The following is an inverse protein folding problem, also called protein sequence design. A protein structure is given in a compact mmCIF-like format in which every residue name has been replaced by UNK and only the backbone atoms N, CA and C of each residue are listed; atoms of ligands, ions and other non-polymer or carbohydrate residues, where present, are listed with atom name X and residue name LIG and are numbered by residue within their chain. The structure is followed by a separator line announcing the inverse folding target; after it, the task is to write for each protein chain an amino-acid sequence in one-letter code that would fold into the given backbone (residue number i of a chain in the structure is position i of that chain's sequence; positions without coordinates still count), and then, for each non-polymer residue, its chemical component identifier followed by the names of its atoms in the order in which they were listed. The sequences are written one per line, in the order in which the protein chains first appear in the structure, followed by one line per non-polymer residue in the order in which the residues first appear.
data_IF_119634899319
#
_entry.id   IF_119634899319
#
_cell.length_a   1.000
_cell.length_b   1.000
_cell.length_c   1.000
_cell.angle_alpha   90.00
_cell.angle_beta   90.00
_cell.angle_gamma   90.00
#
_symmetry.space_group_name_H-M   'P 1'
#
loop_
_entity.id
_entity.type
_entity.pdbx_description
1 polymer ?
#
# COMPACT_ATOMS: atom_id res chain seq x y z
N UNK A 1 7.57 -6.58 17.15
CA UNK A 1 7.79 -5.01 17.36
C UNK A 1 6.57 -4.62 16.71
N UNK A 2 6.16 -3.55 16.38
CA UNK A 2 4.40 -3.16 15.19
C UNK A 2 5.07 -4.04 14.23
N UNK A 3 6.30 -3.29 13.15
CA UNK A 3 6.62 -3.83 11.80
C UNK A 3 7.54 -5.21 11.73
N UNK A 4 6.99 -5.53 11.01
CA UNK A 4 7.35 -7.04 10.64
C UNK A 4 8.76 -7.09 9.49
N UNK A 5 9.01 -6.51 8.70
CA UNK A 5 9.53 -6.47 7.52
C UNK A 5 9.51 -7.97 7.11
N UNK A 6 8.32 -8.21 6.96
CA UNK A 6 7.77 -9.56 6.03
C UNK A 6 6.26 -8.96 4.93
N UNK A 7 5.89 -9.77 4.29
CA UNK A 7 4.72 -9.91 3.48
C UNK A 7 3.07 -10.01 4.50
N UNK A 8 4.00 -11.12 4.24
CA UNK A 8 3.20 -12.55 5.17
C UNK A 8 2.13 -11.62 6.69
N UNK A 9 0.93 -12.23 6.75
CA UNK A 9 0.33 -12.44 7.91
C UNK A 9 0.84 -12.70 9.06
N UNK A 10 1.13 -12.81 10.44
CA UNK A 10 1.73 -13.04 11.23
C UNK A 10 0.41 -14.09 11.90
N UNK A 11 1.21 -14.96 13.09
CA UNK A 11 0.17 -15.41 13.95
C UNK A 11 -1.05 -15.23 14.43
N UNK A 12 -1.10 -13.57 14.92
CA UNK A 12 -2.00 -13.31 15.11
C UNK A 12 -3.11 -12.42 14.99
N UNK A 13 -3.15 -12.90 13.13
CA UNK A 13 -3.66 -12.10 12.05
C UNK A 13 -4.01 -13.32 11.03
N UNK A 14 -5.38 -12.83 10.34
CA UNK A 14 -6.03 -13.75 9.30
C UNK A 14 -6.11 -12.89 7.78
N UNK A 15 -5.54 -14.23 7.00
CA UNK A 15 -5.70 -13.39 5.60
C UNK A 15 -6.95 -13.03 5.09
N UNK A 16 -7.01 -11.88 4.27
CA UNK A 16 -7.98 -10.88 3.59
C UNK A 16 -7.78 -11.30 2.38
N UNK A 17 -6.94 -11.74 2.20
CA UNK A 17 -6.27 -10.55 0.48
C UNK A 17 -5.00 -11.46 0.06
N UNK A 18 -4.42 -12.14 -0.56
CA UNK A 18 -3.44 -12.58 -1.34
C UNK A 18 -3.01 -12.19 -2.91
N UNK A 19 -2.16 -11.31 -3.06
CA UNK A 19 -1.34 -11.29 -4.94
C UNK A 19 -0.10 -11.16 -4.74
N UNK A 20 0.21 -12.17 -5.59
CA UNK A 20 1.91 -12.54 -5.76
C UNK A 20 1.52 -12.53 -7.22
N UNK A 21 0.73 -12.49 -8.09
CA UNK A 21 0.97 -12.03 -9.89
C UNK A 21 1.69 -13.93 -10.35
N UNK A 22 1.83 -14.78 -9.98
CA UNK A 22 2.22 -16.01 -10.24
C UNK A 22 1.05 -16.50 -11.29
N UNK A 23 0.00 -16.19 -10.65
CA UNK A 23 -1.10 -16.56 -11.76
C UNK A 23 -1.72 -15.62 -12.89
N UNK A 24 -0.89 -14.32 -12.57
CA UNK A 24 -1.63 -12.98 -12.99
C UNK A 24 -2.90 -12.42 -12.19
N UNK A 25 -3.05 -11.07 -12.74
CA UNK A 25 -4.02 -10.12 -11.54
C UNK A 25 -5.40 -10.49 -11.54
N UNK A 26 -5.99 -11.74 -11.12
CA UNK A 26 -6.91 -11.96 -10.70
C UNK A 26 -7.87 -11.70 -9.51
N UNK A 27 -8.39 -10.66 -9.51
CA UNK A 27 -8.83 -9.85 -7.97
C UNK A 27 -8.75 -8.52 -8.34
N UNK A 28 -7.78 -8.22 -9.14
CA UNK A 28 -7.87 -6.50 -9.20
C UNK A 28 -8.55 -5.76 -10.66
N UNK A 29 -9.42 -4.77 -10.78
CA UNK A 29 -9.87 -3.92 -11.54
C UNK A 29 -9.15 -2.77 -11.67
N UNK A 30 -8.69 -2.83 -13.12
CA UNK A 30 -7.76 -1.33 -13.61
C UNK A 30 -8.90 -0.18 -14.11
N UNK A 31 -7.97 1.04 -13.96
CA UNK A 31 -8.51 1.79 -14.50
C UNK A 31 -8.73 1.97 -16.11
N UNK A 32 -6.88 1.67 -16.37
CA UNK A 32 -6.80 1.32 -18.09
C UNK A 32 -5.68 -0.02 -17.76
N UNK A 33 -6.75 -1.08 -18.93
CA UNK A 33 -5.72 -2.21 -18.87
C UNK A 33 -4.64 -2.13 -19.58
N UNK A 34 -4.58 -0.56 -20.47
CA UNK A 34 -3.23 -0.74 -21.17
C UNK A 34 -1.91 -0.60 -20.28
N UNK A 35 -2.14 0.32 -18.97
CA UNK A 35 -1.36 0.72 -17.96
C UNK A 35 -1.13 -0.28 -17.01
N UNK A 36 -1.57 -1.61 -16.85
CA UNK A 36 -1.17 -2.40 -15.90
C UNK A 36 -0.71 -3.96 -16.20
N UNK A 37 0.25 -4.40 -16.31
CA UNK A 37 0.61 -5.51 -16.83
C UNK A 37 1.58 -6.33 -15.85
N UNK A 38 1.38 -8.10 -15.82
CA UNK A 38 1.87 -8.52 -15.36
C UNK A 38 3.41 -8.96 -15.45
N UNK A 39 4.56 -8.60 -15.49
CA UNK A 39 5.62 -9.09 -16.20
C UNK A 39 6.78 -9.27 -15.22
N UNK A 40 8.15 -9.75 -15.73
CA UNK A 40 8.73 -10.68 -15.62
C UNK A 40 10.07 -9.89 -14.73
N UNK A 41 10.20 -10.13 -13.04
CA UNK A 41 11.14 -9.52 -12.35
C UNK A 41 12.16 -10.28 -11.63
N UNK A 42 13.41 -10.39 -12.14
CA UNK A 42 14.37 -11.10 -11.26
C UNK A 42 13.96 -13.14 -11.20
N UNK A 43 12.99 -13.17 -12.19
CA UNK A 43 12.71 -14.77 -12.59
C UNK A 43 11.17 -15.16 -11.41
N UNK A 44 10.70 -13.48 -10.91
CA UNK A 44 9.21 -13.55 -10.46
C UNK A 44 8.20 -12.73 -11.35
N UNK A 45 7.09 -13.25 -11.02
CA UNK A 45 5.48 -12.42 -11.68
C UNK A 45 5.24 -11.29 -10.70
N UNK A 46 5.39 -9.85 -11.45
CA UNK A 46 5.10 -8.76 -10.41
C UNK A 46 4.59 -8.05 -11.42
N UNK A 47 3.24 -6.97 -10.52
CA UNK A 47 2.17 -6.17 -11.17
C UNK A 47 3.34 -4.98 -11.74
N UNK A 48 3.48 -4.27 -12.67
CA UNK A 48 3.98 -2.88 -13.27
C UNK A 48 2.76 -2.44 -13.35
N UNK A 49 2.89 -0.77 -12.76
CA UNK A 49 1.91 0.60 -13.33
C UNK A 49 2.67 1.31 -13.60
N UNK A 50 2.06 1.82 -15.10
CA UNK A 50 2.88 3.14 -15.49
C UNK A 50 1.69 4.23 -15.65
N UNK A 51 1.95 5.42 -15.90
CA UNK A 51 1.55 6.65 -15.84
C UNK A 51 0.51 7.15 -15.08
N UNK A 52 -0.10 7.84 -14.94
CA UNK A 52 -1.79 8.04 -14.05
C UNK A 52 -2.76 7.21 -14.09
N UNK A 53 -2.57 5.99 -13.49
CA UNK A 53 -3.45 5.24 -13.40
C UNK A 53 -3.56 4.42 -12.29
N UNK A 54 -4.73 3.68 -12.42
CA UNK A 54 -5.15 2.94 -10.79
C UNK A 54 -5.24 1.67 -10.87
N UNK A 55 -5.09 1.29 -9.85
CA UNK A 55 -5.39 -0.50 -9.30
C UNK A 55 -6.36 -0.81 -8.36
N UNK A 56 -7.31 -1.21 -8.07
CA UNK A 56 -8.23 -1.47 -7.09
C UNK A 56 -8.00 -2.93 -6.56
N UNK A 57 -8.26 -3.39 -5.43
CA UNK A 57 -8.20 -4.37 -4.62
C UNK A 57 -9.04 -4.70 -3.53
N UNK A 58 -9.81 -6.02 -3.59
CA UNK A 58 -10.50 -5.68 -1.84
C UNK A 58 -11.54 -5.75 -1.70
N UNK A 59 -12.19 -5.20 -0.37
CA UNK A 59 -13.20 -5.26 -0.20
C UNK A 59 -13.66 -4.03 1.27
N UNK A 60 -14.62 -4.19 2.12
CA UNK A 60 -15.29 -3.57 3.28
C UNK A 60 -14.38 -3.99 4.09
N UNK A 61 -12.85 -3.99 3.87
CA UNK A 61 -11.96 -4.24 5.56
C UNK A 61 -11.97 -3.32 6.49
N UNK A 62 -11.92 -4.20 7.59
CA UNK A 62 -11.50 -3.04 9.02
C UNK A 62 -10.37 -3.48 10.04
N UNK A 63 -9.87 -2.88 11.11
CA UNK A 63 -8.63 -3.35 11.26
C UNK A 63 -7.68 -3.88 10.53
N UNK A 64 -6.85 -3.26 10.04
CA UNK A 64 -6.40 -4.51 8.82
C UNK A 64 -4.49 -3.95 8.98
N UNK A 65 -3.86 -4.85 8.82
CA UNK A 65 -2.47 -4.18 8.10
C UNK A 65 -2.48 -4.73 6.45
N UNK A 66 -2.22 -3.73 5.66
CA UNK A 66 -1.91 -4.40 4.05
C UNK A 66 -0.13 -4.00 4.22
N UNK A 67 0.52 -5.23 3.66
CA UNK A 67 2.31 -5.37 3.60
C UNK A 67 2.23 -5.68 1.75
N UNK A 68 2.78 -5.16 1.63
CA UNK A 68 3.31 -5.33 0.20
C UNK A 68 4.67 -4.95 -0.19
N UNK A 69 5.05 -5.51 -0.68
CA UNK A 69 6.50 -5.10 -1.89
C UNK A 69 6.20 -3.97 -2.69
N UNK A 70 7.24 -2.85 -2.90
CA UNK A 70 6.92 -1.60 -3.58
C UNK A 70 8.61 -1.72 -4.31
N UNK A 71 8.71 -1.29 -5.80
CA UNK A 71 9.95 -0.74 -6.21
C UNK A 71 9.48 0.15 -7.00
N UNK A 72 10.03 1.57 -6.65
CA UNK A 72 10.38 2.48 -8.19
C UNK A 72 11.48 2.22 -9.25
N UNK A 73 11.11 2.21 -10.27
CA UNK A 73 11.84 1.99 -11.37
C UNK A 73 11.87 3.80 -11.76
N UNK A 74 10.96 4.15 -12.04
CA UNK A 74 10.87 6.07 -12.18
C UNK A 74 9.59 6.36 -11.16
N UNK A 75 9.87 7.64 -11.00
CA UNK A 75 8.76 8.53 -10.04
C UNK A 75 8.36 7.67 -9.11
N UNK A 76 6.76 8.29 -8.61
CA UNK A 76 6.59 7.46 -7.42
C UNK A 76 5.14 6.70 -7.49
N UNK A 77 4.52 6.55 -6.40
CA UNK A 77 3.06 5.41 -5.93
C UNK A 77 2.69 6.38 -5.27
N UNK A 78 0.98 6.61 -5.39
CA UNK A 78 0.97 6.83 -4.13
C UNK A 78 -0.15 4.97 -3.75
N UNK A 79 0.09 4.75 -2.03
CA UNK A 79 -0.80 3.51 -1.45
C UNK A 79 -1.63 3.96 -1.03
N UNK A 80 -3.00 3.70 -1.71
CA UNK A 80 -4.43 4.08 -0.52
C UNK A 80 -4.75 2.84 0.33
N UNK A 81 -5.39 3.07 1.19
CA UNK A 81 -5.65 2.26 2.24
C UNK A 81 -6.81 2.77 3.20
N UNK A 82 -7.85 1.54 3.15
CA UNK A 82 -8.75 1.62 4.14
C UNK A 82 -9.67 3.04 2.83
N UNK A 83 -9.93 2.61 1.61
CA UNK A 83 -10.51 3.40 0.71
C UNK A 83 -12.23 3.02 0.58
N UNK A 84 -12.78 4.05 0.75
CA UNK A 84 -14.33 4.03 0.52
C UNK A 84 -14.86 5.37 0.41
N UNK A 85 -15.73 5.65 -0.45
CA UNK A 85 -15.96 6.68 -1.55
C UNK A 85 -14.68 7.79 -1.32
N UNK A 86 -14.62 9.08 -0.70
CA UNK A 86 -13.94 10.11 -0.46
C UNK A 86 -13.19 9.70 0.45
N UNK A 87 -13.26 8.61 1.44
CA UNK A 87 -12.25 8.52 2.63
C UNK A 87 -11.14 7.55 2.27
N UNK A 88 -10.01 8.73 2.47
CA UNK A 88 -8.64 7.60 2.51
C UNK A 88 -7.73 7.59 3.20
N UNK A 89 -6.38 7.02 3.57
CA UNK A 89 -5.81 7.23 3.56
C UNK A 89 -4.60 6.75 2.73
N UNK A 90 -4.03 7.91 2.26
CA UNK A 90 -3.23 8.46 0.99
C UNK A 90 -1.73 8.31 1.56
N UNK A 91 -0.83 6.81 1.43
CA UNK A 91 0.33 6.98 1.66
C UNK A 91 1.38 7.04 0.22
N UNK A 92 1.82 8.49 0.18
CA UNK A 92 3.18 8.81 -1.06
C UNK A 92 4.59 8.47 -1.00
N UNK A 93 4.19 7.33 -1.65
CA UNK A 93 6.04 6.48 -1.22
C UNK A 93 6.79 6.95 -2.55
N UNK A 94 8.06 7.63 -2.22
CA UNK A 94 9.13 8.40 -3.35
C UNK A 94 10.13 7.99 -3.04
N UNK A 95 11.30 8.24 -3.82
CA UNK A 95 12.29 8.66 -3.68
C UNK A 95 13.07 9.34 -2.37
N UNK A 96 12.31 10.09 -2.28
CA UNK A 96 13.03 10.91 -0.90
C UNK A 96 12.17 10.80 0.15
N UNK A 97 10.93 10.12 0.82
CA UNK A 97 10.40 9.53 1.70
C UNK A 97 8.82 9.27 1.69
N UNK A 98 8.59 9.34 3.21
CA UNK A 98 7.18 9.28 2.69
C UNK A 98 6.27 9.96 3.24
N UNK A 99 4.80 10.14 2.85
CA UNK A 99 4.43 11.06 3.12
C UNK A 99 2.54 10.55 3.47
N UNK A 100 2.00 10.69 4.33
CA UNK A 100 0.70 9.97 4.74
C UNK A 100 -0.48 11.53 4.68
N UNK A 101 -1.32 11.71 4.14
CA UNK A 101 -2.60 12.12 3.95
C UNK A 101 -3.71 11.42 4.24
N UNK A 102 -4.84 11.98 5.05
CA UNK A 102 -6.09 10.98 5.80
C UNK A 102 -7.28 12.11 4.96
N UNK A 103 -8.10 11.85 4.15
CA UNK A 103 -9.37 12.34 3.62
C UNK A 103 -10.40 11.76 4.40
N UNK A 104 -11.30 12.58 4.50
CA UNK A 104 -12.30 12.46 5.44
C UNK A 104 -13.40 13.67 5.22
N UNK A 105 -14.27 12.84 4.02
CA UNK A 105 -15.19 13.68 3.48
C UNK A 105 -14.72 14.62 2.48
N UNK A 106 -14.70 16.06 2.61
CA UNK A 106 -13.63 16.93 1.95
C UNK A 106 -13.20 17.70 2.78
N UNK A 107 -12.21 16.84 3.72
CA UNK A 107 -11.30 17.35 4.67
C UNK A 107 -9.87 16.60 4.13
N UNK A 108 -9.27 16.92 4.17
CA UNK A 108 -7.80 16.50 4.09
C UNK A 108 -6.34 17.26 5.44
N UNK A 109 -6.41 15.82 5.86
CA UNK A 109 -5.17 16.33 7.04
C UNK A 109 -3.95 15.39 6.68
N UNK A 110 -2.59 16.30 7.35
CA UNK A 110 -1.80 15.96 6.52
C UNK A 110 -1.16 14.85 8.47
N UNK A 111 -0.63 13.31 8.15
CA UNK A 111 -0.47 12.87 8.97
C UNK A 111 1.04 12.53 9.54
N UNK A 112 1.81 13.05 9.12
CA UNK A 112 3.19 13.14 8.87
C UNK A 112 4.34 12.68 7.80
N UNK A 113 5.47 13.15 7.99
CA UNK A 113 5.98 12.60 6.59
C UNK A 113 7.56 11.90 7.32
N UNK A 114 8.13 11.31 6.25
CA UNK A 114 9.83 10.50 6.99
C UNK A 114 10.52 10.93 5.54
N UNK A 115 11.70 11.34 6.34
CA UNK A 115 12.87 11.57 4.65
C UNK A 115 13.81 10.81 4.56
N UNK A 116 13.34 9.53 4.94
CA UNK A 116 14.36 7.86 4.84
C UNK A 116 14.17 7.70 3.91
N UNK A 117 15.09 7.50 2.64
CA UNK A 117 15.37 7.89 1.71
C UNK A 117 14.77 6.35 0.51
N UNK A 118 14.29 6.12 -0.45
CA UNK A 118 13.73 4.74 -0.73
C UNK A 118 14.66 4.31 -2.19
N UNK A 119 15.35 3.61 -2.42
CA UNK A 119 16.10 4.02 -3.46
C UNK A 119 15.41 3.26 -4.90
N UNK A 120 15.18 3.81 -6.09
CA UNK A 120 15.27 2.92 -7.11
C UNK A 120 15.45 2.15 -7.82
N UNK A 121 14.84 1.14 -8.25
CA UNK A 121 15.02 -0.25 -8.46
C UNK A 121 15.43 -1.06 -7.38
N UNK A 122 15.50 -0.66 -5.99
CA UNK A 122 15.37 -1.55 -5.01
C UNK A 122 13.93 -2.04 -4.43
N UNK A 123 13.86 -3.55 -4.16
CA UNK A 123 12.08 -3.73 -3.64
C UNK A 123 12.38 -3.08 -2.10
N UNK A 124 11.18 -2.46 -1.65
CA UNK A 124 10.94 -2.01 -0.26
C UNK A 124 9.67 -2.32 0.59
N UNK A 125 9.72 -3.63 1.20
CA UNK A 125 8.33 -4.33 2.24
C UNK A 125 7.59 -2.59 2.71
N UNK A 126 6.70 -2.55 2.41
CA UNK A 126 6.14 -1.39 3.18
C UNK A 126 4.85 -1.75 3.97
N UNK A 127 5.20 -1.42 4.71
CA UNK A 127 3.28 -2.38 6.04
C UNK A 127 2.66 -1.01 6.41
N UNK A 128 1.10 -0.74 5.91
CA UNK A 128 0.21 0.33 6.18
C UNK A 128 -0.46 -0.59 7.25
N UNK A 129 -0.23 -0.16 8.32
CA UNK A 129 -1.66 -0.66 9.57
C UNK A 129 -2.66 0.36 10.39
N UNK A 130 -4.02 0.15 10.54
CA UNK A 130 -4.94 0.34 11.80
C UNK A 130 -4.62 -0.73 12.85
N UNK A 131 -4.22 -0.51 14.01
CA UNK A 131 -4.51 -1.31 15.05
C UNK A 131 -5.12 -0.21 15.76
N UNK A 132 -6.18 -0.86 16.44
CA UNK A 132 -6.97 0.47 17.55
C UNK A 132 -6.78 1.69 17.10
N UNK A 133 -6.54 2.30 18.08
CA UNK A 133 -6.22 3.78 17.33
C UNK A 133 -4.86 4.23 17.52
N UNK A 134 -4.02 3.49 17.04
CA UNK A 134 -2.68 3.48 16.61
C UNK A 134 -2.93 3.25 14.41
N UNK A 135 -2.92 4.57 13.91
CA UNK A 135 -2.13 4.38 12.31
C UNK A 135 -0.19 4.63 12.00
N UNK A 136 -0.05 3.74 11.10
CA UNK A 136 1.10 3.82 11.16
C UNK A 136 1.73 3.22 9.60
N UNK A 137 2.54 3.54 9.02
CA UNK A 137 3.46 3.24 7.75
C UNK A 137 5.06 2.93 8.51
N UNK A 138 5.35 1.82 8.06
CA UNK A 138 6.83 0.97 8.26
C UNK A 138 7.51 0.59 7.05
N UNK A 139 8.82 0.75 6.36
CA UNK A 139 9.20 0.51 5.65
C UNK A 139 10.68 -0.47 5.94
N UNK A 140 11.21 -1.63 5.88
CA UNK A 140 11.70 -2.57 5.43
C UNK A 140 11.85 -2.77 6.93
N UNK A 141 10.82 -2.81 7.98
CA UNK A 141 10.91 -2.74 9.23
C UNK A 141 11.05 -1.95 10.26
N UNK A 142 11.18 -0.90 9.26
CA UNK A 142 11.15 0.30 10.31
C UNK A 142 9.95 1.06 10.11
N UNK A 143 9.64 1.57 11.73
CA UNK A 143 8.58 2.77 11.12
C UNK A 143 9.16 3.87 11.05
N UNK A 144 8.62 4.48 9.78
CA UNK A 144 8.77 5.68 9.58
C UNK A 144 7.75 6.61 9.69
N UNK A 145 6.39 6.65 9.68
CA UNK A 145 5.26 7.01 10.61
C UNK A 145 4.45 6.41 11.34
N UNK A 146 3.93 7.09 12.43
CA UNK A 146 2.94 6.81 13.86
C UNK A 146 2.04 7.87 14.08
N UNK A 147 0.52 7.32 13.70
CA UNK A 147 -0.01 8.78 14.33
C UNK A 147 -1.31 8.06 15.09
N UNK A 148 -1.51 9.00 16.20
CA UNK A 148 -2.75 8.79 16.73
C UNK A 148 -4.40 8.35 16.14
N UNK A 149 -4.56 7.73 15.80
CA UNK A 149 -6.19 7.96 15.35
C UNK A 149 -7.60 7.06 15.65
N UNK A 150 -8.18 8.01 16.86
CA UNK A 150 -8.97 7.69 17.81
C UNK A 150 -10.06 7.62 17.00
N UNK A 151 -10.41 7.65 15.64
CA UNK A 151 -11.76 7.87 15.05
C UNK A 151 -10.90 7.94 13.43
N UNK A 152 -11.09 6.17 13.02
CA UNK A 152 -10.00 5.57 11.84
C UNK A 152 -11.27 5.87 11.43
N UNK A 153 -10.66 6.11 10.01
CA UNK A 153 -11.54 6.00 8.63
C UNK A 153 -12.58 4.29 8.93
N UNK A 154 -13.91 4.60 7.69
CA UNK A 154 -14.73 3.45 7.94
C UNK A 154 -13.97 2.19 7.44
N UNK A 155 -14.24 0.81 7.01
CA UNK A 155 -13.73 -0.39 6.76
C UNK A 155 -13.81 0.46 5.18
N UNK A 156 -12.84 -0.39 4.12
CA UNK A 156 -12.68 0.18 2.64
C UNK A 156 -11.69 -0.79 1.98
N UNK A 157 -11.76 -0.68 0.70
CA UNK A 157 -10.52 -1.37 0.15
C UNK A 157 -9.47 -0.97 -0.12
N UNK A 158 -8.46 -1.51 -1.07
CA UNK A 158 -7.16 -0.90 -1.30
C UNK A 158 -7.24 -0.26 -2.73
N UNK A 159 -6.04 0.64 -3.02
CA UNK A 159 -5.61 0.37 -4.38
C UNK A 159 -4.05 1.30 -4.48
N UNK A 160 -3.93 0.84 -5.93
CA UNK A 160 -2.35 1.77 -6.08
C UNK A 160 -2.65 2.68 -7.39
N UNK A 161 -1.83 3.75 -6.90
CA UNK A 161 -2.08 5.02 -8.19
C UNK A 161 -0.56 4.96 -8.58
N UNK A 162 -0.26 5.11 -9.61
CA UNK A 162 1.01 5.43 -10.13
C UNK A 162 0.85 6.41 -10.75
N UNK A 163 1.61 7.13 -10.87
CA UNK A 163 1.48 8.85 -11.13
C UNK A 163 2.27 8.90 -12.52
N UNK A 164 1.84 10.65 -12.86
CA UNK A 164 2.71 11.21 -14.44
C UNK A 164 4.01 10.94 -14.20
N UNK A 165 4.53 9.95 -15.63
CA UNK A 165 5.85 9.64 -15.37
C UNK A 165 6.48 8.85 -14.44
N UNK A 166 5.89 7.53 -14.15
CA UNK A 166 5.97 7.04 -13.16
C UNK A 166 6.16 5.59 -14.02
N UNK A 167 7.02 4.57 -13.08
CA UNK A 167 6.83 3.43 -13.88
C UNK A 167 7.48 2.83 -12.43
N UNK A 168 6.28 1.90 -11.38
CA UNK A 168 6.21 1.12 -10.32
C UNK A 168 5.97 -0.32 -10.76
N UNK A 169 6.96 -1.46 -9.94
CA UNK A 169 6.77 -2.87 -9.73
C UNK A 169 5.68 -2.68 -7.93
N UNK A 170 5.19 -3.98 -8.05
CA UNK A 170 4.48 -4.07 -6.95
C UNK A 170 4.20 -5.55 -6.79
N UNK A 171 4.53 -6.08 -5.55
CA UNK A 171 4.28 -7.66 -5.45
C UNK A 171 4.24 -8.28 -3.99
N UNK A 172 3.95 -9.49 -4.12
CA UNK A 172 3.44 -9.95 -2.59
C UNK A 172 2.83 -9.64 -1.22
N UNK A 173 1.81 -8.81 -1.92
CA UNK A 173 0.29 -8.26 -1.47
C UNK A 173 -0.27 -9.02 -0.44
N UNK A 174 -0.51 -8.55 0.92
CA UNK A 174 -1.21 -9.57 1.68
C UNK A 174 -2.20 -8.52 2.53
N UNK A 175 -3.55 -8.69 2.61
CA UNK A 175 -4.29 -7.90 3.58
C UNK A 175 -4.41 -8.79 4.80
N UNK A 176 -4.05 -8.42 5.80
CA UNK A 176 -4.05 -9.39 6.94
C UNK A 176 -5.48 -8.77 8.38
N UNK A 177 -6.37 -8.66 8.50
CA UNK A 177 -6.99 -8.95 9.65
C UNK A 177 -6.61 -9.16 11.07
N UNK A 178 -6.57 -7.61 11.84
CA UNK A 178 -6.16 -8.01 13.46
C UNK A 178 -7.02 -8.83 13.75
N UNK A 179 -6.66 -10.24 14.81
CA UNK A 179 -7.49 -10.98 15.39
C UNK A 179 -7.53 -9.41 16.85
N UNK A 180 -9.46 -9.39 17.66
CA UNK A 180 -9.46 -8.79 18.26
C UNK A 180 -8.89 -9.45 19.99
#
# INVERSE_FOLDING_TARGET
GLATDQTDCVEAETELFESNFEKGSSGWEFSDDRAWSVVQDDGEKVLQGEGHEHAYAGDNWSQTVWRLKVKLIEGNAHLNFQSQGPNRYLVSFREDGTNVQRTDHSSNSNMGASSVRHNPGEWHVVEIGLKKDLFFVAVNGYLEITQTEPSPLPPGQIWLEVLDNSTVLFDEMRVCALDN
#
